data_IF_945136038858
#
_entry.id   IF_945136038858
#
_cell.length_a   1.000
_cell.length_b   1.000
_cell.length_c   1.000
_cell.angle_alpha   90.00
_cell.angle_beta   90.00
_cell.angle_gamma   90.00
#
_symmetry.space_group_name_H-M   'P 1'
#
loop_
_entity.id
_entity.type
_entity.pdbx_description
1 polymer ?
#
# COMPACT_ATOMS: atom_id res chain seq x y z
N UNK A 1 -0.28 -19.02 0.23
CA UNK A 1 -0.99 -17.45 0.32
C UNK A 1 0.69 -16.36 -0.11
N UNK A 2 0.51 -15.86 -0.75
CA UNK A 2 1.77 -14.78 -0.59
C UNK A 2 1.30 -13.65 0.01
N UNK A 3 2.29 -12.85 1.08
CA UNK A 3 2.00 -11.90 1.46
C UNK A 3 1.49 -10.51 0.80
N UNK A 4 1.66 -10.57 -0.82
CA UNK A 4 0.92 -9.62 -1.30
C UNK A 4 -0.33 -9.67 -1.16
N UNK A 5 -1.03 -10.77 -1.31
CA UNK A 5 -2.50 -10.76 -1.92
C UNK A 5 -3.13 -10.41 -0.30
N UNK A 6 -2.44 -11.18 0.66
CA UNK A 6 -2.92 -10.62 2.33
C UNK A 6 -2.90 -9.03 1.92
N UNK A 7 -1.82 -7.79 2.11
CA UNK A 7 -2.06 -6.75 1.94
C UNK A 7 -3.14 -6.32 1.14
N UNK A 8 -2.96 -7.01 -0.29
CA UNK A 8 -4.04 -6.67 -1.28
C UNK A 8 -5.45 -6.66 -0.52
N UNK A 9 -5.89 -7.54 -0.25
CA UNK A 9 -7.15 -7.75 0.35
C UNK A 9 -7.11 -6.93 1.43
N UNK A 10 -6.82 -6.48 2.26
CA UNK A 10 -6.77 -5.56 3.72
C UNK A 10 -6.91 -4.31 2.71
N UNK A 11 -6.09 -3.90 2.21
CA UNK A 11 -5.90 -2.22 1.56
C UNK A 11 -7.14 -2.04 0.81
N UNK A 12 -6.90 -3.33 0.06
CA UNK A 12 -8.39 -3.57 -1.20
C UNK A 12 -9.42 -2.50 -0.83
N UNK A 13 -10.05 -3.08 0.35
CA UNK A 13 -11.46 -1.97 1.17
C UNK A 13 -10.91 -0.97 1.11
N UNK A 14 -9.94 0.02 1.89
CA UNK A 14 -9.49 1.16 2.18
C UNK A 14 -9.43 1.98 1.30
N UNK A 15 -8.60 1.36 0.28
CA UNK A 15 -8.31 2.11 -1.19
C UNK A 15 -9.65 2.54 -2.09
N UNK A 16 -10.57 1.07 -1.99
CA UNK A 16 -11.69 1.45 -2.75
C UNK A 16 -12.86 2.53 -2.15
N UNK A 17 -12.47 2.60 -1.22
CA UNK A 17 -13.56 3.92 0.01
C UNK A 17 -12.65 4.97 -0.09
N UNK A 18 -11.86 5.52 -0.67
CA UNK A 18 -11.27 6.98 -0.90
C UNK A 18 -11.27 6.95 -2.45
N UNK A 19 -11.54 6.00 -2.82
CA UNK A 19 -11.99 6.14 -4.67
C UNK A 19 -11.05 6.25 -5.13
N UNK A 20 -9.72 5.42 -4.91
CA UNK A 20 -8.29 4.92 -5.25
C UNK A 20 -8.55 3.51 -5.97
N UNK A 21 -8.20 3.38 -6.99
CA UNK A 21 -7.72 2.05 -7.54
C UNK A 21 -5.94 1.57 -7.12
N UNK A 22 -6.06 0.09 -6.50
CA UNK A 22 -4.99 -0.34 -6.53
C UNK A 22 -4.21 -1.32 -7.97
N UNK A 23 -3.35 -0.65 -7.89
CA UNK A 23 -2.73 -1.06 -9.67
C UNK A 23 -1.82 -2.35 -9.11
N UNK A 24 -0.92 -1.87 -8.31
CA UNK A 24 0.09 -3.29 -8.15
C UNK A 24 0.37 -3.34 -6.91
N UNK A 25 0.82 -4.25 -6.22
CA UNK A 25 1.74 -4.65 -4.58
C UNK A 25 3.23 -5.25 -5.20
N UNK A 26 4.34 -4.65 -4.90
CA UNK A 26 5.69 -4.89 -4.86
C UNK A 26 6.35 -5.08 -3.25
N UNK A 27 6.91 -6.40 -3.30
CA UNK A 27 7.94 -6.71 -1.56
C UNK A 27 8.98 -6.77 -1.86
N UNK A 28 9.93 -5.72 -2.04
CA UNK A 28 11.54 -5.19 -1.96
C UNK A 28 11.71 -6.30 -0.59
N UNK A 29 12.87 -6.86 -0.56
CA UNK A 29 14.21 -6.85 0.59
C UNK A 29 15.00 -6.15 0.32
N UNK A 30 15.31 -5.31 1.11
CA UNK A 30 16.47 -4.57 1.03
C UNK A 30 17.27 -5.06 2.19
N UNK A 31 18.23 -5.94 2.45
CA UNK A 31 19.02 -6.69 3.27
C UNK A 31 18.02 -6.69 4.62
N UNK A 32 18.41 -6.13 6.02
CA UNK A 32 17.44 -6.67 7.15
C UNK A 32 16.11 -5.98 7.11
N UNK A 33 15.31 -5.36 5.83
CA UNK A 33 14.19 -4.54 6.14
C UNK A 33 13.64 -4.92 4.71
N UNK A 34 12.36 -4.72 4.71
CA UNK A 34 11.34 -5.17 3.66
C UNK A 34 10.79 -3.52 3.47
N UNK A 35 11.04 -3.88 1.85
CA UNK A 35 10.39 -2.45 1.12
C UNK A 35 8.91 -2.76 0.29
N UNK A 36 7.32 -2.52 0.85
CA UNK A 36 6.13 -3.01 0.36
C UNK A 36 6.12 -1.61 -0.71
N UNK A 37 6.20 -1.51 -1.25
CA UNK A 37 5.89 -0.62 -2.65
C UNK A 37 4.19 -0.85 -3.57
N UNK A 38 3.52 -0.15 -3.28
CA UNK A 38 2.06 -0.13 -3.39
C UNK A 38 1.69 0.74 -4.66
N UNK A 39 1.51 0.55 -5.64
CA UNK A 39 1.10 1.34 -6.88
C UNK A 39 -0.27 1.83 -6.42
N UNK A 40 -0.78 2.55 -6.26
CA UNK A 40 -2.21 3.20 -6.42
C UNK A 40 -2.69 4.19 -7.95
N UNK A 41 -3.82 4.15 -8.44
CA UNK A 41 -4.58 5.14 -9.13
C UNK A 41 -5.36 5.42 -9.30
N UNK A 42 -6.15 6.67 -9.88
CA UNK A 42 -7.32 6.96 -9.80
C UNK A 42 -7.80 7.69 -11.22
N UNK A 43 -9.07 7.60 -11.34
CA UNK A 43 -9.89 8.17 -12.63
C UNK A 43 -10.04 9.44 -12.23
N UNK A 44 -9.17 10.44 -12.77
CA UNK A 44 -9.23 11.97 -12.39
C UNK A 44 -7.48 12.11 -11.83
N UNK A 45 -6.49 11.50 -11.87
CA UNK A 45 -5.26 11.52 -11.04
C UNK A 45 -4.91 11.60 -10.05
N UNK A 46 -4.08 10.61 -9.01
CA UNK A 46 -3.39 10.36 -7.92
C UNK A 46 -2.78 11.81 -7.32
N UNK A 47 -3.70 12.28 -6.40
CA UNK A 47 -2.59 13.75 -5.98
C UNK A 47 -1.72 13.05 -4.68
N UNK A 48 -0.80 14.34 -4.37
CA UNK A 48 0.12 13.86 -3.23
C UNK A 48 -0.91 14.08 -1.99
N UNK A 49 -1.70 14.03 -1.75
CA UNK A 49 -3.28 14.37 -0.74
C UNK A 49 -3.92 12.71 -0.64
N UNK A 50 -4.28 11.84 -1.84
CA UNK A 50 -4.68 10.89 -1.73
C UNK A 50 -3.36 10.14 -1.65
N UNK A 51 -2.08 10.42 -2.04
CA UNK A 51 -0.93 9.31 -1.45
C UNK A 51 -0.83 8.98 0.29
N UNK A 52 -1.10 10.41 0.41
CA UNK A 52 -1.07 10.25 2.45
C UNK A 52 -1.84 9.90 2.62
N UNK A 53 -3.27 10.18 2.11
CA UNK A 53 -4.86 9.95 2.76
C UNK A 53 -4.66 8.11 2.75
N UNK A 54 -4.06 7.52 1.58
CA UNK A 54 -3.75 5.89 1.38
C UNK A 54 -3.06 5.64 2.62
N UNK A 55 -2.15 5.89 2.46
CA UNK A 55 -0.80 5.86 2.99
C UNK A 55 -1.45 5.70 4.67
N UNK A 56 -1.84 6.68 5.33
CA UNK A 56 -2.58 7.13 6.88
C UNK A 56 -3.63 6.00 6.59
N UNK A 57 -4.46 5.62 6.11
CA UNK A 57 -5.49 4.70 6.31
C UNK A 57 -5.17 3.18 6.14
N UNK A 58 -4.22 2.92 5.21
CA UNK A 58 -3.33 1.34 5.15
C UNK A 58 -2.67 1.06 6.31
N UNK A 59 -1.66 2.06 6.80
CA UNK A 59 -0.81 1.55 7.61
C UNK A 59 -1.37 1.37 9.09
N UNK A 60 -2.27 1.68 9.91
CA UNK A 60 -2.93 1.05 11.09
C UNK A 60 -3.55 -0.27 10.80
N UNK A 61 -4.29 -0.69 9.49
CA UNK A 61 -4.22 -2.13 8.56
C UNK A 61 -2.98 -2.87 8.96
N UNK A 62 -2.24 -2.33 9.05
CA UNK A 62 -1.21 -3.06 8.05
C UNK A 62 -0.69 -3.66 9.71
N UNK A 63 -0.40 -2.69 10.56
CA UNK A 63 0.38 -2.76 12.23
C UNK A 63 -0.80 -4.09 12.39
N UNK A 64 -1.95 -3.61 12.44
CA UNK A 64 -2.67 -4.29 12.77
C UNK A 64 -3.04 -5.73 12.49
N UNK A 65 -2.49 -6.22 11.87
CA UNK A 65 -2.70 -7.28 10.59
C UNK A 65 -1.47 -8.11 11.32
N UNK A 66 -0.07 -7.37 11.65
CA UNK A 66 1.21 -8.04 12.21
C UNK A 66 2.04 -8.55 11.19
N UNK A 67 1.76 -7.66 9.69
CA UNK A 67 2.23 -8.65 8.24
C UNK A 67 3.50 -9.04 8.25
N UNK A 68 4.42 -8.06 9.30
CA UNK A 68 5.93 -8.27 9.03
C UNK A 68 6.71 -8.45 10.67
N UNK A 69 7.05 -9.36 10.58
CA UNK A 69 7.93 -9.63 11.94
C UNK A 69 9.07 -8.55 12.07
N UNK A 70 9.69 -7.89 11.05
CA UNK A 70 11.30 -7.40 10.93
C UNK A 70 10.46 -6.03 10.31
N UNK A 71 11.64 -4.86 10.66
CA UNK A 71 11.26 -3.51 10.33
C UNK A 71 10.95 -3.68 8.82
N UNK A 72 10.02 -2.94 8.13
CA UNK A 72 9.62 -2.58 6.66
C UNK A 72 9.29 -1.55 6.50
N UNK A 73 9.18 -0.80 5.55
CA UNK A 73 8.76 0.53 4.80
C UNK A 73 7.76 0.01 3.65
N UNK A 74 6.95 1.06 4.12
CA UNK A 74 5.99 1.26 3.44
C UNK A 74 5.92 2.22 2.42
N UNK A 75 5.82 1.87 1.39
CA UNK A 75 6.06 3.00 0.11
C UNK A 75 4.25 3.14 -0.98
N UNK A 76 3.86 3.98 -1.01
CA UNK A 76 2.59 4.36 -1.58
C UNK A 76 3.53 5.84 -2.52
N UNK A 77 3.35 4.68 -4.18
CA UNK A 77 3.15 5.11 -5.38
C UNK A 77 2.06 5.49 -6.18
N UNK A 78 2.40 6.66 -6.92
CA UNK A 78 0.98 6.54 -8.58
C UNK A 78 2.20 6.58 -9.77
N UNK A 79 1.43 6.03 -10.90
CA UNK A 79 2.10 5.47 -11.94
C UNK A 79 2.47 6.58 -12.74
N UNK A 80 2.04 7.97 -11.71
CA UNK A 80 2.64 9.20 -12.76
C UNK A 80 1.21 9.91 -13.33
N UNK A 81 1.19 10.73 -13.54
CA UNK A 81 0.23 11.50 -14.69
C UNK A 81 1.20 11.45 -15.69
#
# INVERSE_FOLDING_TARGET
MKLEEKIEKLIKKGVKEEGVILKKIEIKSKGKAKELIITIDKEGGVSVEDCARVSRRIDPILEKADLFKSKWYLIVSSPGI
#
